data_IF_063129452987
#
_entry.id   IF_063129452987
#
_cell.length_a   1.000
_cell.length_b   1.000
_cell.length_c   1.000
_cell.angle_alpha   90.00
_cell.angle_beta   90.00
_cell.angle_gamma   90.00
#
_symmetry.space_group_name_H-M   'P 1'
#
loop_
_entity.id
_entity.type
_entity.pdbx_description
1 polymer ?
#
# COMPACT_ATOMS: atom_id res chain seq x y z
N UNK A 1 -30.37 24.46 -22.60
CA UNK A 1 -29.09 23.36 -22.66
C UNK A 1 -28.74 23.89 -21.17
N UNK A 2 -28.49 23.08 -20.04
CA UNK A 2 -27.96 23.78 -18.48
C UNK A 2 -26.99 22.35 -18.83
N UNK A 3 -25.53 22.93 -18.51
CA UNK A 3 -24.41 22.63 -17.89
C UNK A 3 -24.54 21.88 -16.51
N UNK A 4 -24.35 20.66 -16.64
CA UNK A 4 -23.91 19.78 -15.16
C UNK A 4 -22.50 19.89 -14.71
N UNK A 5 -22.08 20.12 -14.52
CA UNK A 5 -20.97 20.36 -13.64
C UNK A 5 -21.04 18.98 -12.51
N UNK A 6 -20.42 18.15 -12.50
CA UNK A 6 -20.18 17.27 -11.20
C UNK A 6 -18.65 17.27 -11.46
N UNK A 7 -18.20 18.23 -11.05
CA UNK A 7 -16.46 17.89 -10.29
C UNK A 7 -16.98 17.18 -9.10
N UNK A 8 -16.66 16.09 -9.20
CA UNK A 8 -16.11 14.77 -8.14
C UNK A 8 -14.60 15.61 -7.96
N UNK A 9 -14.07 16.49 -7.16
CA UNK A 9 -12.83 16.43 -7.18
C UNK A 9 -12.55 15.38 -6.19
N UNK A 10 -12.04 14.80 -6.98
CA UNK A 10 -11.18 13.33 -5.94
C UNK A 10 -10.54 13.74 -5.13
N UNK A 11 -10.50 13.74 -4.08
CA UNK A 11 -9.72 14.15 -2.83
C UNK A 11 -8.89 13.24 -3.04
N UNK A 12 -7.78 13.22 -3.05
CA UNK A 12 -6.72 12.01 -3.18
C UNK A 12 -7.10 11.17 -1.67
N UNK A 13 -7.45 10.10 -1.44
CA UNK A 13 -8.04 9.34 -0.11
C UNK A 13 -6.58 9.07 0.40
N UNK A 14 -6.67 9.10 1.72
CA UNK A 14 -5.33 8.85 2.61
C UNK A 14 -5.61 7.34 2.70
N UNK A 15 -4.81 6.56 2.02
CA UNK A 15 -4.14 4.54 2.57
C UNK A 15 -3.09 5.12 3.47
N UNK A 16 -2.46 5.58 3.23
CA UNK A 16 -1.07 5.94 4.35
C UNK A 16 -0.64 7.12 4.88
N UNK A 17 -0.44 7.65 5.84
CA UNK A 17 0.15 8.83 6.16
C UNK A 17 1.30 8.81 6.58
N UNK A 18 2.65 9.80 6.24
CA UNK A 18 3.86 10.09 7.71
C UNK A 18 3.62 11.20 8.89
N UNK A 19 3.50 10.23 9.81
CA UNK A 19 3.33 11.08 11.11
C UNK A 19 4.38 10.99 12.00
N UNK A 20 5.25 11.67 12.66
CA UNK A 20 6.66 11.42 13.35
C UNK A 20 7.41 10.57 12.55
N UNK A 21 7.74 10.44 11.57
CA UNK A 21 8.76 9.84 10.88
C UNK A 21 8.23 7.81 10.90
N UNK A 22 7.32 8.06 10.93
CA UNK A 22 6.84 6.61 10.73
C UNK A 22 5.70 6.91 9.55
N UNK A 23 5.00 5.46 9.21
CA UNK A 23 3.95 5.18 8.15
C UNK A 23 3.36 4.49 8.52
N UNK A 24 1.61 5.03 8.58
CA UNK A 24 0.65 4.67 9.51
C UNK A 24 -0.55 4.19 8.37
N UNK A 25 -0.93 2.90 8.11
CA UNK A 25 -1.74 2.64 7.60
C UNK A 25 -3.35 2.84 7.68
N UNK A 26 -3.71 3.40 6.83
CA UNK A 26 -5.54 3.33 7.61
C UNK A 26 -6.44 2.12 6.68
N UNK A 27 -5.84 1.57 5.85
CA UNK A 27 -6.33 0.40 5.41
C UNK A 27 -5.80 -0.82 5.60
N UNK A 28 -7.09 -1.55 5.90
CA UNK A 28 -7.26 -3.30 6.58
C UNK A 28 -6.01 -4.15 5.85
N UNK A 29 -5.98 -4.17 4.61
CA UNK A 29 -5.35 -4.87 4.24
C UNK A 29 -3.43 -4.16 3.78
N UNK A 30 -3.33 -2.61 4.19
CA UNK A 30 -2.59 -2.40 4.56
C UNK A 30 -2.05 -2.66 5.74
N UNK A 31 -2.53 -2.81 6.68
CA UNK A 31 -2.20 -3.29 8.30
C UNK A 31 -1.89 -4.46 7.90
N UNK A 32 -2.32 -5.96 7.78
CA UNK A 32 -2.30 -6.78 7.53
C UNK A 32 -0.65 -7.01 6.94
N UNK A 33 -0.57 -6.76 5.73
CA UNK A 33 0.16 -6.69 5.33
C UNK A 33 1.84 -6.09 5.65
N UNK A 34 1.61 -5.20 6.88
CA UNK A 34 2.79 -4.55 7.44
C UNK A 34 3.19 -5.56 8.49
N UNK A 35 1.72 -6.03 9.23
CA UNK A 35 2.26 -6.90 10.54
C UNK A 35 2.53 -8.31 9.39
N UNK A 36 2.27 -8.72 8.58
CA UNK A 36 2.87 -9.63 7.45
C UNK A 36 4.62 -9.54 7.82
N UNK A 37 4.88 -8.46 7.18
CA UNK A 37 6.29 -8.25 6.77
C UNK A 37 7.30 -8.20 7.93
N UNK A 38 6.81 -8.20 9.58
CA UNK A 38 7.13 -8.17 10.81
C UNK A 38 7.41 -9.79 11.80
N UNK A 39 6.95 -10.61 10.77
CA UNK A 39 6.58 -11.81 11.11
C UNK A 39 8.43 -12.06 11.17
N UNK A 40 8.58 -12.73 12.67
CA UNK A 40 10.12 -13.06 12.63
C UNK A 40 10.07 -14.34 11.91
N UNK A 41 9.33 -15.35 11.71
CA UNK A 41 8.95 -16.20 10.07
C UNK A 41 9.48 -16.06 8.71
N UNK A 42 8.99 -14.57 8.61
CA UNK A 42 9.07 -14.03 7.10
C UNK A 42 10.42 -13.12 6.95
N UNK A 43 11.27 -12.78 8.00
CA UNK A 43 12.13 -12.16 8.02
C UNK A 43 13.13 -13.12 7.96
N UNK A 44 13.07 -14.26 8.94
CA UNK A 44 13.95 -15.78 8.55
C UNK A 44 14.00 -15.88 7.50
N UNK A 45 13.22 -15.45 6.08
CA UNK A 45 13.67 -16.17 4.62
C UNK A 45 14.95 -15.33 3.87
N UNK A 46 15.25 -14.52 4.25
CA UNK A 46 16.35 -13.36 3.90
C UNK A 46 17.63 -14.03 4.20
N UNK A 47 18.44 -14.21 3.57
CA UNK A 47 19.74 -14.90 3.94
C UNK A 47 20.96 -14.19 4.82
N UNK A 48 20.23 -13.02 5.01
CA UNK A 48 21.57 -12.07 5.93
C UNK A 48 20.85 -10.14 5.93
N UNK A 49 19.93 -9.66 4.66
CA UNK A 49 19.76 -8.81 4.55
C UNK A 49 17.62 -8.89 4.46
N UNK A 50 17.40 -8.04 5.20
CA UNK A 50 15.80 -7.79 5.32
C UNK A 50 15.27 -7.15 3.85
N UNK A 51 14.25 -6.16 4.36
CA UNK A 51 13.54 -5.82 3.01
C UNK A 51 14.12 -5.04 2.13
N UNK A 52 15.55 -4.84 2.59
CA UNK A 52 16.63 -3.86 2.11
C UNK A 52 17.29 -4.75 1.07
N UNK A 53 18.00 -4.26 0.21
CA UNK A 53 18.80 -4.64 -0.77
C UNK A 53 18.56 -6.17 -1.45
N UNK A 54 17.59 -5.52 -2.07
CA UNK A 54 16.81 -6.91 -2.81
C UNK A 54 15.61 -7.08 -2.28
N UNK A 55 15.35 -7.28 -1.02
CA UNK A 55 14.03 -7.64 -0.17
C UNK A 55 12.58 -7.44 -0.88
N UNK A 56 12.89 -5.71 -1.11
CA UNK A 56 11.41 -5.41 -2.29
C UNK A 56 11.03 -5.88 -3.33
N UNK A 57 12.08 -6.06 -4.07
CA UNK A 57 11.84 -6.84 -5.13
C UNK A 57 11.03 -8.56 -5.25
N UNK A 58 11.86 -9.18 -3.95
CA UNK A 58 11.36 -10.66 -4.05
C UNK A 58 9.91 -10.49 -3.37
N UNK A 59 9.96 -9.24 -2.45
CA UNK A 59 8.34 -9.42 -1.62
C UNK A 59 7.51 -8.80 -2.93
N UNK A 60 7.72 -7.96 -3.85
CA UNK A 60 6.70 -7.71 -5.01
C UNK A 60 6.46 -8.43 -5.80
N UNK A 61 7.62 -9.31 -6.25
CA UNK A 61 7.10 -10.67 -7.38
C UNK A 61 6.39 -11.59 -6.68
N UNK A 62 6.74 -11.76 -5.14
CA UNK A 62 5.44 -12.52 -4.12
C UNK A 62 3.79 -11.85 -4.55
N UNK A 63 3.98 -10.86 -4.16
CA UNK A 63 2.42 -9.93 -4.14
C UNK A 63 2.18 -9.92 -5.47
N UNK A 64 2.87 -9.97 -6.52
CA UNK A 64 1.96 -10.09 -7.94
C UNK A 64 1.70 -11.36 -8.03
N UNK A 65 2.44 -12.18 -7.95
CA UNK A 65 2.27 -13.86 -8.21
C UNK A 65 0.94 -13.93 -7.27
N UNK A 66 0.56 -13.14 -6.22
CA UNK A 66 -0.66 -14.03 -5.12
C UNK A 66 -1.88 -13.29 -5.68
N UNK A 67 -1.48 -11.85 -6.30
CA UNK A 67 -2.21 -10.79 -6.47
C UNK A 67 -3.13 -12.13 -7.92
N UNK A 68 -2.65 -11.57 -8.94
CA UNK A 68 -2.76 -12.42 -10.48
C UNK A 68 -3.11 -13.93 -10.12
N UNK A 69 -2.57 -14.61 -9.28
CA UNK A 69 -3.49 -16.13 -8.93
C UNK A 69 -4.77 -15.68 -8.50
N UNK A 70 -5.22 -14.48 -7.96
CA UNK A 70 -6.48 -14.01 -7.37
C UNK A 70 -7.43 -13.65 -8.17
N UNK A 71 -7.01 -13.55 -9.28
CA UNK A 71 -7.36 -12.54 -10.90
C UNK A 71 -7.63 -10.88 -10.52
N UNK A 72 -6.77 -10.38 -9.26
CA UNK A 72 -6.15 -9.44 -9.80
C UNK A 72 -5.18 -8.70 -10.88
N UNK A 73 -5.18 -7.90 -11.11
CA UNK A 73 -4.02 -7.63 -12.96
C UNK A 73 -3.06 -6.91 -11.56
N UNK A 74 -1.87 -7.13 -11.54
CA UNK A 74 -0.74 -6.50 -10.86
C UNK A 74 0.92 -6.23 -11.42
N UNK A 75 1.21 -4.99 -11.30
CA UNK A 75 2.43 -4.79 -12.15
C UNK A 75 3.40 -4.27 -11.63
N UNK A 76 4.66 -4.40 -11.29
CA UNK A 76 5.69 -4.07 -10.91
C UNK A 76 5.78 -2.66 -10.93
N UNK A 77 6.49 -1.72 -9.97
CA UNK A 77 6.77 -0.49 -9.94
C UNK A 77 8.07 0.12 -9.25
N UNK A 78 9.21 0.62 -9.68
CA UNK A 78 10.45 1.21 -9.24
C UNK A 78 9.95 2.44 -9.05
N UNK A 79 10.28 3.14 -7.66
CA UNK A 79 9.84 4.11 -6.60
C UNK A 79 11.60 4.88 -6.43
N UNK A 80 12.11 5.76 -6.53
CA UNK A 80 12.94 6.26 -6.46
C UNK A 80 13.68 7.65 -7.11
N UNK A 81 14.42 7.99 -7.23
CA UNK A 81 15.42 9.45 -7.55
C UNK A 81 15.48 9.29 -9.46
N UNK A 82 14.69 10.02 -10.15
CA UNK A 82 15.15 10.26 -11.72
C UNK A 82 16.26 9.52 -12.21
N UNK A 83 15.73 8.22 -12.81
CA UNK A 83 17.51 7.54 -12.92
C UNK A 83 17.80 6.68 -12.38
N UNK A 84 17.25 6.31 -10.96
CA UNK A 84 17.56 5.60 -9.87
C UNK A 84 16.63 4.68 -8.87
N UNK A 85 16.85 3.24 -9.68
CA UNK A 85 15.52 2.23 -8.62
C UNK A 85 15.85 2.15 -7.20
N UNK A 86 15.50 3.08 -6.62
CA UNK A 86 15.83 2.91 -4.84
C UNK A 86 14.72 1.82 -4.47
N UNK A 87 13.26 1.76 -4.80
CA UNK A 87 12.79 0.66 -4.33
C UNK A 87 11.54 0.03 -5.15
N UNK A 88 10.96 -1.09 -4.78
CA UNK A 88 10.28 -1.77 -5.73
C UNK A 88 8.99 -2.09 -5.09
N UNK A 89 7.44 -1.47 -5.46
CA UNK A 89 6.68 -1.86 -4.93
C UNK A 89 5.44 -2.80 -6.38
N UNK A 90 4.31 -3.53 -5.82
CA UNK A 90 3.31 -3.90 -6.87
C UNK A 90 2.17 -2.52 -6.71
N UNK A 91 1.55 -2.69 -8.11
CA UNK A 91 1.01 -1.47 -8.70
C UNK A 91 -0.26 -2.35 -8.85
N UNK A 92 -1.51 -1.66 -8.24
CA UNK A 92 -2.74 -2.53 -8.49
C UNK A 92 -3.81 -1.37 -9.57
N UNK A 93 -4.06 -1.58 -10.96
CA UNK A 93 -4.96 0.00 -11.76
C UNK A 93 -6.60 -1.02 -11.09
N UNK A 94 -6.98 0.25 -10.38
CA UNK A 94 -8.57 -0.17 -9.73
C UNK A 94 -9.56 0.63 -10.74
N UNK A 95 -10.68 -0.11 -11.06
CA UNK A 95 -11.54 0.64 -12.23
C UNK A 95 -12.68 1.68 -11.41
N UNK A 96 -12.22 3.00 -11.84
CA UNK A 96 -13.00 4.03 -12.07
C UNK A 96 -12.42 3.91 -10.62
N UNK A 97 -10.40 4.46 -10.40
CA UNK A 97 -10.23 4.93 -9.06
C UNK A 97 -8.91 5.07 -9.62
N UNK A 98 -7.77 5.74 -8.89
CA UNK A 98 -6.31 5.81 -9.37
C UNK A 98 -5.83 4.31 -8.39
N UNK A 99 -4.53 3.99 -8.83
CA UNK A 99 -3.62 3.03 -9.15
C UNK A 99 -3.42 2.93 -7.15
N UNK A 100 -3.76 1.57 -7.14
CA UNK A 100 -2.98 1.54 -5.55
C UNK A 100 -1.38 0.81 -5.51
N UNK A 101 -0.69 0.83 -4.29
CA UNK A 101 0.67 0.78 -4.55
C UNK A 101 0.68 -0.25 -3.33
N UNK A 102 1.57 -1.47 -3.28
CA UNK A 102 1.91 -2.50 -2.10
C UNK A 102 3.38 -2.82 -2.19
N UNK A 103 3.67 -2.60 -0.73
CA UNK A 103 4.94 -2.70 -0.08
C UNK A 103 5.08 -3.37 1.14
N UNK A 104 6.25 -3.27 1.72
CA UNK A 104 6.34 -3.74 3.19
C UNK A 104 6.32 -2.94 4.46
N UNK A 105 5.75 -1.40 3.94
CA UNK A 105 5.11 -0.63 4.92
C UNK A 105 3.49 -0.26 4.85
N UNK A 106 2.95 -1.31 3.36
CA UNK A 106 1.30 -1.72 3.48
C UNK A 106 0.93 -1.38 1.91
N UNK A 107 -0.38 -0.63 2.25
CA UNK A 107 -0.82 0.00 0.98
C UNK A 107 -1.19 1.76 0.76
N UNK A 108 -0.64 2.32 -0.44
CA UNK A 108 -0.92 3.78 -0.54
C UNK A 108 -1.56 4.02 -2.34
N UNK A 109 -1.83 4.92 -1.94
CA UNK A 109 -1.79 6.04 -3.06
C UNK A 109 -0.04 6.77 -3.56
N UNK A 110 -0.44 6.77 -5.17
CA UNK A 110 0.69 7.26 -5.33
C UNK A 110 1.33 8.53 -5.67
N UNK A 111 0.62 9.49 -4.81
CA UNK A 111 0.99 10.75 -4.32
C UNK A 111 1.81 10.19 -2.82
N UNK A 112 1.21 9.31 -1.62
CA UNK A 112 1.47 9.27 -0.80
C UNK A 112 2.50 8.47 -0.35
N UNK A 113 3.19 7.17 -1.79
CA UNK A 113 3.80 6.26 -1.53
C UNK A 113 5.22 7.30 -2.11
N UNK A 114 5.32 8.33 -2.75
CA UNK A 114 6.04 9.29 -3.19
C UNK A 114 6.52 10.39 -2.28
N UNK A 115 5.30 10.35 -1.77
CA UNK A 115 5.83 11.18 -0.46
C UNK A 115 6.57 10.30 0.82
N UNK A 116 6.33 8.96 1.10
CA UNK A 116 7.18 8.02 1.86
C UNK A 116 8.59 8.29 1.64
N UNK A 117 8.56 8.16 0.51
CA UNK A 117 9.99 7.50 -0.67
C UNK A 117 10.52 9.06 -0.17
N UNK A 118 10.44 10.37 -0.74
CA UNK A 118 11.03 11.44 -0.32
C UNK A 118 11.07 11.92 0.52
N UNK A 119 10.57 11.73 1.82
CA UNK A 119 10.72 12.11 3.31
C UNK A 119 11.50 11.19 3.77
N UNK A 120 11.39 10.42 3.91
CA UNK A 120 11.67 8.92 4.51
C UNK A 120 13.11 8.21 4.09
N UNK A 121 13.12 8.29 2.86
CA UNK A 121 14.30 7.29 1.90
C UNK A 121 15.20 8.26 1.56
N UNK A 122 14.58 9.08 0.86
CA UNK A 122 15.26 9.77 0.22
C UNK A 122 16.27 11.50 0.25
N UNK A 123 15.67 11.51 1.96
CA UNK A 123 16.20 13.14 2.55
C UNK A 123 16.14 14.36 1.59
N UNK A 124 14.23 13.87 1.19
CA UNK A 124 13.44 15.14 0.29
C UNK A 124 13.68 15.70 -0.74
N UNK A 125 14.16 14.26 -1.30
CA UNK A 125 14.64 14.02 -3.08
C UNK A 125 13.23 14.13 -3.66
N UNK A 126 12.49 14.48 -4.25
CA UNK A 126 11.31 13.93 -5.09
C UNK A 126 11.58 12.55 -5.67
N UNK A 127 10.48 11.85 -5.24
CA UNK A 127 10.48 10.53 -5.62
C UNK A 127 9.84 10.42 -7.24
N UNK A 128 10.00 9.58 -8.12
CA UNK A 128 9.59 9.44 -9.55
C UNK A 128 8.95 7.88 -9.50
N UNK A 129 7.83 7.59 -9.82
CA UNK A 129 7.03 6.14 -9.96
C UNK A 129 7.29 5.54 -11.07
N UNK A 130 8.11 4.57 -11.44
CA UNK A 130 7.57 4.10 -12.92
C UNK A 130 7.87 2.46 -13.36
N UNK A 131 7.23 2.14 -14.33
CA UNK A 131 6.94 0.94 -14.48
C UNK A 131 8.47 0.07 -14.58
N UNK A 132 8.42 -1.06 -13.86
CA UNK A 132 9.92 -2.16 -13.48
C UNK A 132 9.69 -3.32 -14.09
N UNK A 133 10.19 -3.31 -14.87
CA UNK A 133 10.51 -5.05 -15.37
C UNK A 133 12.00 -5.75 -15.08
N UNK A 134 12.05 -6.95 -15.43
CA UNK A 134 13.46 -7.78 -14.64
C UNK A 134 14.20 -7.14 -15.78
N UNK A 135 14.02 -7.12 -17.12
CA UNK A 135 15.30 -6.12 -17.66
C UNK A 135 15.88 -5.08 -16.75
N UNK A 136 15.02 -4.10 -16.33
CA UNK A 136 15.81 -3.26 -15.58
C UNK A 136 15.79 -3.74 -13.81
N UNK A 137 15.66 -4.65 -13.52
CA UNK A 137 16.57 -5.32 -12.28
C UNK A 137 17.48 -5.43 -13.12
N UNK A 138 17.96 -6.33 -13.70
CA UNK A 138 18.93 -6.78 -14.53
C UNK A 138 20.21 -5.60 -14.23
N UNK A 139 19.64 -4.72 -15.49
CA UNK A 139 20.60 -3.60 -15.39
C UNK A 139 20.70 -2.85 -14.56
N UNK A 140 19.97 -2.62 -13.38
CA UNK A 140 20.33 -1.86 -11.91
C UNK A 140 20.86 -2.64 -10.88
N UNK A 141 21.29 -4.13 -11.30
CA UNK A 141 21.90 -4.97 -10.36
C UNK A 141 21.35 -5.38 -9.53
N UNK A 142 20.25 -4.91 -9.15
CA UNK A 142 18.75 -5.59 -8.20
C UNK A 142 19.23 -6.76 -7.44
N UNK A 143 19.70 -7.15 -6.35
CA UNK A 143 19.56 -8.29 -5.79
C UNK A 143 18.45 -9.39 -6.72
N UNK A 144 18.61 -10.62 -7.11
CA UNK A 144 17.53 -11.49 -7.01
C UNK A 144 17.42 -12.22 -6.29
N UNK A 145 17.21 -12.33 -5.14
CA UNK A 145 16.42 -13.56 -4.82
C UNK A 145 15.74 -14.83 -5.25
N UNK A 146 15.57 -14.97 -6.54
CA UNK A 146 15.11 -15.69 -6.97
C UNK A 146 15.53 -17.20 -6.80
N UNK A 147 17.12 -16.72 -6.86
CA UNK A 147 17.61 -18.51 -7.38
C UNK A 147 17.63 -18.87 -6.15
N UNK A 148 17.86 -18.51 -5.04
CA UNK A 148 17.78 -18.78 -3.93
C UNK A 148 16.39 -19.33 -3.36
N UNK A 149 15.33 -19.13 -3.91
CA UNK A 149 13.55 -19.36 -3.50
C UNK A 149 12.83 -18.35 -2.64
N UNK A 150 13.41 -17.32 -2.30
CA UNK A 150 12.85 -16.00 -1.50
C UNK A 150 11.41 -15.78 -2.10
N UNK A 151 11.19 -15.45 -3.04
CA UNK A 151 9.67 -14.96 -3.69
C UNK A 151 8.90 -16.45 -3.61
N UNK A 152 9.86 -17.13 -4.22
CA UNK A 152 8.51 -18.24 -3.74
C UNK A 152 8.24 -19.04 -2.18
N UNK A 153 8.87 -18.63 -1.45
CA UNK A 153 8.79 -18.64 0.06
C UNK A 153 7.79 -17.77 0.85
N UNK A 154 7.66 -16.47 0.49
CA UNK A 154 6.82 -15.29 0.59
C UNK A 154 5.57 -15.50 0.30
N UNK A 155 5.73 -15.98 -0.90
CA UNK A 155 4.07 -16.41 -2.02
C UNK A 155 3.85 -17.63 -0.69
N UNK A 156 4.51 -18.46 -0.37
CA UNK A 156 3.55 -19.37 0.60
C UNK A 156 2.85 -18.73 1.63
N UNK A 157 3.83 -17.88 2.48
CA UNK A 157 3.79 -17.53 3.80
C UNK A 157 2.54 -16.50 3.60
N UNK A 158 2.08 -15.78 2.58
CA UNK A 158 1.45 -14.53 2.10
C UNK A 158 0.17 -15.05 2.02
N UNK A 159 0.02 -16.39 1.36
CA UNK A 159 -1.11 -17.27 0.84
C UNK A 159 -1.77 -17.78 2.11
N UNK A 160 -0.81 -18.01 3.20
CA UNK A 160 -1.36 -18.65 4.19
C UNK A 160 -1.82 -17.80 5.54
N UNK A 161 -1.36 -16.51 5.19
CA UNK A 161 -1.42 -15.18 5.95
C UNK A 161 -2.83 -14.01 5.42
N UNK A 162 -2.56 -13.97 4.57
CA UNK A 162 -3.57 -13.02 3.95
C UNK A 162 -5.01 -13.94 3.28
N UNK A 163 -4.64 -14.93 2.77
CA UNK A 163 -5.69 -16.07 1.98
C UNK A 163 -5.69 -15.34 0.37
N UNK A 164 -6.87 -15.41 -0.21
CA UNK A 164 -7.31 -14.76 -1.27
C UNK A 164 -7.38 -13.42 -1.03
N UNK A 165 -6.66 -12.62 -1.97
CA UNK A 165 -6.67 -11.13 -1.78
C UNK A 165 -7.57 -10.64 -3.23
N UNK A 166 -8.77 -10.46 -3.34
CA UNK A 166 -9.65 -10.07 -4.13
C UNK A 166 -9.47 -8.72 -4.52
N UNK A 167 -10.59 -7.70 -5.50
CA UNK A 167 -10.48 -6.48 -5.82
C UNK A 167 -10.96 -5.71 -4.34
N UNK A 168 -12.19 -6.09 -3.73
CA UNK A 168 -12.75 -5.96 -2.79
C UNK A 168 -12.46 -5.75 -1.27
N UNK A 169 -10.80 -6.41 -1.14
CA UNK A 169 -9.87 -5.98 -0.46
C UNK A 169 -9.06 -4.67 -0.79
N UNK A 170 -9.18 -4.41 -2.13
CA UNK A 170 -8.25 -3.61 -2.47
C UNK A 170 -9.34 -1.93 -2.30
N UNK A 171 -10.26 -2.12 -2.46
CA UNK A 171 -11.43 -1.40 -2.62
C UNK A 171 -10.96 -0.07 -1.59
N UNK A 172 -11.27 1.04 -2.08
CA UNK A 172 -11.17 2.22 -1.52
C UNK A 172 -12.28 2.74 -0.40
N UNK A 173 -13.23 2.34 -1.07
CA UNK A 173 -14.70 2.03 0.03
C UNK A 173 -14.92 1.82 1.33
N UNK A 174 -13.85 1.13 1.54
CA UNK A 174 -14.02 0.61 3.08
C UNK A 174 -13.28 1.49 4.19
N UNK A 175 -12.94 2.39 3.60
CA UNK A 175 -13.12 4.25 4.64
C UNK A 175 -14.42 4.60 4.53
N UNK A 176 -15.42 4.36 3.81
CA UNK A 176 -16.85 4.85 4.50
C UNK A 176 -17.60 3.69 4.99
N UNK A 177 -17.20 4.14 6.28
CA UNK A 177 -18.05 3.85 7.65
C UNK A 177 -18.96 5.17 7.46
N UNK A 178 -20.35 4.74 7.49
CA UNK A 178 -20.58 6.10 7.83
C UNK A 178 -20.74 6.73 9.01
N UNK A 179 -20.14 8.16 8.92
CA UNK A 179 -19.96 9.18 9.80
C UNK A 179 -20.97 8.81 11.13
N UNK A 180 -20.55 8.88 12.47
CA UNK A 180 -21.23 7.76 13.79
C UNK A 180 -22.58 9.04 13.85
N UNK A 181 -23.88 7.79 14.10
CA UNK A 181 -25.04 9.02 13.84
C UNK A 181 -24.45 9.68 15.34
N UNK A 182 -24.59 10.54 15.36
CA UNK A 182 -25.45 11.98 16.32
C UNK A 182 -26.09 11.04 17.12
N UNK A 183 -25.61 10.52 18.24
CA UNK A 183 -27.18 10.52 19.10
C UNK A 183 -27.20 11.54 19.38
N UNK A 184 -27.94 12.74 19.03
CA UNK A 184 -28.71 13.89 19.39
C UNK A 184 -29.77 13.28 19.86
N UNK A 185 -29.81 13.08 21.35
CA UNK A 185 -31.24 12.49 21.91
C UNK A 185 -30.81 12.80 23.28
N UNK A 186 -31.14 13.62 24.20
CA UNK A 186 -31.27 14.58 25.14
C UNK A 186 -32.55 14.98 25.54
N UNK A 187 -33.46 14.45 26.09
CA UNK A 187 -34.37 15.20 26.10
C UNK A 187 -34.49 16.20 27.11
N UNK A 188 -34.62 17.15 27.99
CA UNK A 188 -35.75 17.86 28.82
C UNK A 188 -35.05 17.64 30.08
N UNK A 189 -34.42 18.32 31.16
CA UNK A 189 -35.04 18.54 32.60
C UNK A 189 -36.00 19.89 32.73
N UNK A 190 -36.84 19.82 32.69
CA UNK A 190 -37.63 21.23 32.98
C UNK A 190 -37.64 21.63 34.32
N UNK A 191 -37.45 23.43 34.23
CA UNK A 191 -37.07 23.99 35.57
C UNK A 191 -38.57 24.28 36.35
N UNK A 192 -39.05 23.79 37.21
CA UNK A 192 -40.37 24.20 37.79
C UNK A 192 -40.02 25.78 38.13
N UNK A 193 -41.51 26.06 38.33
CA UNK A 193 -41.23 27.95 38.42
C UNK A 193 -41.82 27.92 39.45
N UNK A 194 -41.36 29.18 40.73
CA UNK A 194 -41.65 28.78 41.95
C UNK A 194 -42.85 29.95 41.59
N UNK A 195 -43.38 29.70 43.02
CA UNK A 195 -44.71 30.44 43.36
C UNK A 195 -44.59 32.32 43.75
#
# INVERSE_FOLDING_TARGET
>A
MRIVNSQHAEGDMQLQSIGGGRVVNHHPLGVDLQKFCRREDVLSVFPGHGFMDGGCYALALALQTHLRGSGVPATLYAVGRQGCHDHIAVGVDLPGTSRVYLDADGMAGGAELAEKMSRMELGGVPAVIEPFTKRAADAAGVIDYHEVGVPAQLLRLLRSHLGPVGRDRLSLDYLAVPAPVSTRASRAVGVPKPF
#
